data_IF_695462214929
#
_entry.id   IF_695462214929
#
_cell.length_a   1.000
_cell.length_b   1.000
_cell.length_c   1.000
_cell.angle_alpha   90.00
_cell.angle_beta   90.00
_cell.angle_gamma   90.00
#
_symmetry.space_group_name_H-M   'P 1'
#
loop_
_entity.id
_entity.type
_entity.pdbx_description
1 polymer ?
#
# COMPACT_ATOMS: atom_id res chain seq x y z
N UNK A 1 7.98 3.80 -5.93
CA UNK A 1 8.23 4.31 -4.73
C UNK A 1 6.66 3.65 -4.01
N UNK A 2 7.37 3.32 -2.39
CA UNK A 2 5.95 2.84 -1.69
C UNK A 2 6.59 3.11 -0.58
N UNK A 3 5.16 4.20 0.60
CA UNK A 3 4.81 4.22 1.87
C UNK A 3 3.57 3.69 1.99
N UNK A 4 4.24 3.65 3.69
CA UNK A 4 2.39 3.26 4.63
C UNK A 4 1.69 4.68 4.74
N UNK A 5 0.59 4.92 4.80
CA UNK A 5 -0.47 5.57 5.18
C UNK A 5 -0.70 5.74 6.93
N UNK A 6 0.35 6.11 7.80
CA UNK A 6 -0.05 6.18 9.54
C UNK A 6 -1.07 7.65 9.81
N UNK A 7 -1.66 8.45 9.07
CA UNK A 7 -2.83 9.24 9.06
C UNK A 7 -4.27 8.28 8.95
N UNK A 8 -5.79 8.92 9.63
CA UNK A 8 -6.70 8.18 9.04
C UNK A 8 -7.05 7.87 7.66
N UNK A 9 -7.80 6.23 8.01
CA UNK A 9 -8.25 6.23 6.82
C UNK A 9 -8.53 6.81 5.37
N UNK A 10 -8.54 7.05 4.27
CA UNK A 10 -9.18 7.57 3.24
C UNK A 10 -8.02 8.72 2.62
N UNK A 11 -6.83 7.88 2.38
CA UNK A 11 -6.00 8.81 1.24
C UNK A 11 -6.80 9.01 0.03
N UNK A 12 -5.76 10.18 -0.58
CA UNK A 12 -6.76 10.87 -1.87
C UNK A 12 -5.60 10.58 -3.02
N UNK A 13 -5.39 10.90 -4.19
CA UNK A 13 -4.39 11.06 -4.90
C UNK A 13 -3.48 12.39 -4.50
N UNK A 14 -4.18 13.30 -3.63
CA UNK A 14 -3.18 14.78 -3.03
C UNK A 14 -2.38 14.08 -2.05
N UNK A 15 -2.98 13.26 -1.01
CA UNK A 15 -2.13 13.30 0.15
C UNK A 15 -1.17 11.86 -0.06
N UNK A 16 -1.56 11.10 -1.40
CA UNK A 16 -0.40 10.00 -1.87
C UNK A 16 0.75 10.44 -2.48
N UNK A 17 0.32 12.02 -3.42
CA UNK A 17 1.24 13.10 -4.04
C UNK A 17 2.58 13.37 -2.49
N UNK A 18 1.88 14.01 -1.85
CA UNK A 18 2.30 14.52 -0.74
C UNK A 18 3.70 13.50 0.21
N UNK A 19 2.63 12.00 0.05
CA UNK A 19 3.44 11.02 1.25
C UNK A 19 4.43 10.46 0.16
N UNK A 20 4.31 10.16 -0.60
CA UNK A 20 5.47 9.46 -1.85
C UNK A 20 6.67 10.70 -2.01
N UNK A 21 6.78 11.87 -1.53
CA UNK A 21 7.56 12.90 -1.65
C UNK A 21 8.99 12.42 -0.39
N UNK A 22 9.87 12.12 -1.54
CA UNK A 22 10.82 11.85 -0.50
C UNK A 22 10.93 10.45 0.03
N UNK A 23 10.02 9.72 -1.01
CA UNK A 23 9.81 8.00 -0.37
C UNK A 23 11.04 7.09 -1.76
N UNK A 24 11.96 6.21 -1.31
CA UNK A 24 13.16 5.86 -1.74
C UNK A 24 12.46 4.54 -2.13
N UNK A 25 12.15 4.11 -1.27
CA UNK A 25 11.66 2.17 -1.09
C UNK A 25 10.60 2.03 -2.50
N UNK A 26 11.16 0.70 -3.14
CA UNK A 26 10.42 -0.52 -4.07
C UNK A 26 9.78 -1.25 -3.05
N UNK A 27 9.83 -1.19 -2.01
CA UNK A 27 9.09 -2.46 -1.34
C UNK A 27 8.82 -2.22 -0.19
N UNK A 28 7.86 -2.58 0.64
CA UNK A 28 7.77 -2.08 2.22
C UNK A 28 7.20 -3.22 3.06
N UNK A 29 7.84 -3.67 4.24
CA UNK A 29 7.11 -4.80 5.40
C UNK A 29 5.88 -4.62 6.22
N UNK A 30 4.94 -5.61 5.48
CA UNK A 30 3.72 -5.53 6.40
C UNK A 30 3.71 -6.30 7.71
N UNK A 31 4.88 -6.43 8.21
CA UNK A 31 4.72 -6.54 10.05
C UNK A 31 4.08 -5.89 10.61
N UNK A 32 4.04 -4.54 10.60
CA UNK A 32 2.76 -3.73 10.64
C UNK A 32 1.66 -3.24 10.34
N UNK A 33 1.56 -3.93 8.62
CA UNK A 33 -0.34 -3.90 8.43
C UNK A 33 -1.10 -4.74 8.96
N UNK A 34 -1.89 -3.85 8.81
CA UNK A 34 -3.48 -4.72 9.34
C UNK A 34 -4.38 -4.58 8.10
N UNK A 35 -5.86 -4.83 8.42
CA UNK A 35 -6.94 -4.95 7.75
C UNK A 35 -7.19 -3.44 7.60
N UNK A 36 -7.31 -2.59 6.39
CA UNK A 36 -7.63 -1.16 6.16
C UNK A 36 -6.27 -0.35 6.19
N UNK A 37 -5.36 -0.44 6.25
CA UNK A 37 -3.84 -0.56 5.89
C UNK A 37 -3.70 0.51 4.58
N UNK A 38 -3.59 1.81 4.30
CA UNK A 38 -3.85 1.88 3.08
C UNK A 38 -1.87 2.83 2.87
N UNK A 39 -1.64 2.18 1.88
CA UNK A 39 -0.53 2.41 0.96
C UNK A 39 -0.34 3.27 -0.05
N UNK A 40 0.17 3.77 0.08
CA UNK A 40 0.35 4.81 -1.53
C UNK A 40 1.64 4.32 -2.40
N UNK A 41 1.63 3.78 -3.75
CA UNK A 41 2.80 3.74 -4.64
C UNK A 41 2.66 4.64 -5.87
N UNK A 42 4.15 5.18 -6.34
CA UNK A 42 4.22 5.46 -7.31
C UNK A 42 5.20 4.86 -8.30
N UNK A 43 4.74 4.14 -9.43
CA UNK A 43 5.42 3.92 -11.00
C UNK A 43 6.19 4.51 -11.76
N UNK A 44 7.17 4.04 -12.20
CA UNK A 44 8.30 4.83 -12.66
C UNK A 44 6.82 5.36 -14.11
N UNK A 45 6.50 4.94 -14.47
CA UNK A 45 5.55 5.99 -15.52
C UNK A 45 4.97 7.09 -14.86
N UNK A 46 5.21 7.25 -13.73
CA UNK A 46 3.95 8.53 -12.78
C UNK A 46 3.19 8.33 -12.29
N UNK A 47 2.15 6.71 -12.86
CA UNK A 47 0.71 6.35 -11.99
C UNK A 47 1.04 6.31 -10.62
N UNK A 48 0.12 7.09 -9.90
CA UNK A 48 0.03 6.49 -8.73
C UNK A 48 -1.29 5.69 -8.00
N UNK A 49 -1.02 5.26 -7.41
CA UNK A 49 -1.61 4.60 -6.83
C UNK A 49 -1.91 4.24 -5.31
N UNK A 50 -3.31 4.04 -4.50
CA UNK A 50 -3.88 3.52 -3.55
C UNK A 50 -3.76 2.25 -3.50
N UNK A 51 -2.91 1.61 -2.67
CA UNK A 51 -3.61 0.41 -1.87
C UNK A 51 -3.80 0.17 -0.37
N UNK A 52 -4.80 -0.80 -0.65
CA UNK A 52 -5.52 -0.46 0.61
C UNK A 52 -5.80 -2.44 0.92
N UNK A 53 -5.10 -3.03 1.96
CA UNK A 53 -4.89 -3.89 2.56
C UNK A 53 -6.33 -4.74 3.54
N UNK A 54 -6.85 -5.55 2.72
CA UNK A 54 -8.23 -6.40 2.97
C UNK A 54 -7.94 -7.06 3.86
N UNK A 55 -6.92 -8.26 3.60
CA UNK A 55 -6.86 -9.41 4.24
C UNK A 55 -5.61 -9.40 4.48
N UNK A 56 -4.59 -9.77 5.90
CA UNK A 56 -3.35 -10.24 6.16
C UNK A 56 -3.39 -11.57 7.06
N UNK A 57 -3.68 -12.46 5.90
CA UNK A 57 -3.38 -13.95 6.54
C UNK A 57 -1.67 -14.18 6.90
N UNK A 58 -1.40 -14.39 7.82
CA UNK A 58 -0.16 -14.83 8.66
C UNK A 58 -0.48 -16.53 9.18
N UNK A 59 -0.18 -17.15 8.31
CA UNK A 59 -0.28 -18.71 8.26
C UNK A 59 0.43 -19.02 9.55
N UNK A 60 0.08 -19.92 10.62
CA UNK A 60 1.15 -20.05 11.90
C UNK A 60 1.25 -21.83 11.48
N UNK A 61 0.47 -22.33 10.57
CA UNK A 61 1.11 -23.92 10.38
C UNK A 61 1.60 -24.33 9.11
N UNK A 62 2.65 -25.38 9.23
CA UNK A 62 3.08 -25.62 7.71
C UNK A 62 2.65 -26.19 6.20
N UNK A 63 0.95 -26.05 6.96
CA UNK A 63 -0.30 -26.52 5.73
C UNK A 63 -1.15 -25.41 5.40
N UNK A 64 -0.90 -24.03 5.66
CA UNK A 64 -1.69 -23.10 5.33
C UNK A 64 -0.10 -21.84 4.76
N UNK A 65 -0.99 -21.28 3.70
CA UNK A 65 -0.47 -20.24 2.72
C UNK A 65 -0.81 -18.87 3.04
N UNK A 66 0.14 -18.55 3.73
CA UNK A 66 0.33 -16.92 4.00
C UNK A 66 -0.33 -15.85 2.91
N UNK A 67 -1.01 -15.13 2.95
CA UNK A 67 -1.92 -14.33 2.06
C UNK A 67 -2.06 -12.96 2.13
N UNK A 68 -2.06 -12.13 1.44
CA UNK A 68 -2.77 -10.78 1.32
C UNK A 68 -4.10 -10.76 0.14
N UNK A 69 -4.64 -10.09 0.50
CA UNK A 69 -5.87 -9.43 -0.51
C UNK A 69 -5.42 -7.91 0.08
N UNK A 70 -5.87 -7.53 -1.62
CA UNK A 70 -5.91 -5.90 -1.42
C UNK A 70 -6.98 -5.36 -2.15
N UNK A 71 -7.50 -4.15 -2.18
CA UNK A 71 -7.93 -3.36 -3.08
C UNK A 71 -7.25 -2.05 -4.03
N UNK A 72 -7.41 -1.52 -5.06
CA UNK A 72 -6.20 -0.90 -5.44
C UNK A 72 -6.43 0.18 -6.35
N UNK A 73 -6.43 1.36 -6.05
CA UNK A 73 -7.20 2.60 -7.10
C UNK A 73 -5.85 2.80 -7.34
N UNK A 74 -6.20 3.18 -9.06
CA UNK A 74 -4.97 3.81 -9.54
C UNK A 74 -5.65 4.89 -10.43
N UNK A 75 -4.46 5.92 -10.32
CA UNK A 75 -4.49 7.31 -10.87
C UNK A 75 -3.58 7.30 -11.98
N UNK A 76 -3.80 7.19 -13.56
CA UNK A 76 -2.77 7.56 -14.26
C UNK A 76 -1.94 8.54 -14.36
N UNK A 77 -0.90 8.34 -14.93
CA UNK A 77 -0.24 10.07 -15.09
C UNK A 77 -0.71 10.46 -16.47
N UNK A 78 -1.31 11.49 -16.16
CA UNK A 78 -1.62 13.13 -17.02
C UNK A 78 -0.81 13.21 -18.23
#
# INVERSE_FOLDING_TARGET
>A
MITMMYADPGATLATCRIALTGAENRSFTLAGAAAGSEFCVKHPSGDIALLVVQVKSTALGDSEAGFVTADMTVWPAG
#
